data_IF_562229962974
#
_entry.id   IF_562229962974
#
_cell.length_a   1.000
_cell.length_b   1.000
_cell.length_c   1.000
_cell.angle_alpha   90.00
_cell.angle_beta   90.00
_cell.angle_gamma   90.00
#
_symmetry.space_group_name_H-M   'P 1'
#
loop_
_entity.id
_entity.type
_entity.pdbx_description
1 polymer ?
#
# COMPACT_ATOMS: atom_id res chain seq x y z
N UNK A 1 -19.34 -8.40 4.42
CA UNK A 1 -17.81 -8.76 4.18
C UNK A 1 -17.60 -9.20 2.47
N UNK A 2 -16.89 -8.28 1.88
CA UNK A 2 -16.48 -8.99 0.62
C UNK A 2 -15.11 -9.73 -0.16
N UNK A 3 -14.42 -10.19 1.37
CA UNK A 3 -13.48 -10.50 1.01
C UNK A 3 -13.47 -12.09 1.07
N UNK A 4 -13.00 -12.68 -0.04
CA UNK A 4 -13.24 -14.12 -0.09
C UNK A 4 -12.21 -14.56 0.23
N UNK A 5 -12.09 -15.56 1.48
CA UNK A 5 -10.79 -16.21 1.82
C UNK A 5 -11.04 -17.90 1.23
N UNK A 6 -11.72 -17.86 0.51
CA UNK A 6 -11.77 -19.85 0.42
C UNK A 6 -10.54 -20.08 -0.52
N UNK A 7 -10.27 -19.18 -1.54
CA UNK A 7 -8.71 -19.84 -2.04
C UNK A 7 -7.13 -19.57 -1.96
N UNK A 8 -6.69 -19.74 -3.05
CA UNK A 8 -5.18 -19.97 -2.13
C UNK A 8 -4.60 -17.96 -2.14
N UNK A 9 -5.16 -17.18 -2.76
CA UNK A 9 -5.00 -16.22 -2.19
C UNK A 9 -6.59 -15.37 -1.77
N UNK A 10 -6.60 -14.49 -0.89
CA UNK A 10 -7.76 -13.40 -1.17
C UNK A 10 -8.09 -12.53 -1.68
N UNK A 11 -9.26 -12.37 -2.02
CA UNK A 11 -10.02 -11.92 -3.43
C UNK A 11 -11.07 -11.07 -3.14
N UNK A 12 -11.12 -9.81 -2.69
CA UNK A 12 -11.68 -8.49 -2.60
C UNK A 12 -12.77 -8.35 -3.62
N UNK A 13 -13.65 -7.17 -3.98
CA UNK A 13 -14.31 -6.99 -4.53
C UNK A 13 -14.63 -5.30 -4.06
N UNK A 14 -13.58 -4.71 -3.97
CA UNK A 14 -13.63 -3.43 -3.81
C UNK A 14 -12.50 -2.87 -3.51
N UNK A 15 -12.20 -1.77 -3.58
CA UNK A 15 -10.83 -1.22 -3.57
C UNK A 15 -10.74 -1.19 -1.62
N UNK A 16 -11.47 -0.55 -0.94
CA UNK A 16 -11.65 -0.88 0.20
C UNK A 16 -10.96 -2.28 1.04
N UNK A 17 -11.28 -2.94 0.07
CA UNK A 17 -10.97 -4.46 1.07
C UNK A 17 -9.43 -4.83 1.17
N UNK A 18 -8.74 -3.75 0.45
CA UNK A 18 -7.32 -3.74 1.25
C UNK A 18 -7.28 -3.61 2.21
N UNK A 19 -8.01 -2.57 3.32
CA UNK A 19 -7.74 -2.47 4.62
C UNK A 19 -8.13 -3.78 5.25
N UNK A 20 -9.09 -4.43 5.06
CA UNK A 20 -9.09 -5.52 5.82
C UNK A 20 -8.13 -6.87 5.22
N UNK A 21 -7.57 -6.73 4.73
CA UNK A 21 -6.69 -7.28 4.54
C UNK A 21 -5.23 -7.21 5.07
N UNK A 22 -4.68 -5.78 5.02
CA UNK A 22 -3.95 -5.27 5.64
C UNK A 22 -3.84 -5.47 7.39
N UNK A 23 -5.62 -5.55 7.80
CA UNK A 23 -5.57 -5.77 9.31
C UNK A 23 -5.20 -7.03 9.60
N UNK A 24 -5.48 -7.76 9.10
CA UNK A 24 -5.48 -9.13 9.20
C UNK A 24 -3.82 -9.27 9.05
N UNK A 25 -2.97 -9.16 7.89
CA UNK A 25 -1.64 -9.71 7.95
C UNK A 25 -0.94 -8.94 8.99
N UNK A 26 -1.46 -7.99 9.65
CA UNK A 26 -1.12 -7.22 10.48
C UNK A 26 -1.00 -7.50 11.90
N UNK A 27 -2.37 -8.50 12.12
CA UNK A 27 -2.40 -8.68 13.11
C UNK A 27 -1.41 -9.59 13.96
N UNK A 28 -0.43 -9.87 14.02
CA UNK A 28 0.45 -10.81 14.77
C UNK A 28 1.98 -10.41 15.13
N UNK A 29 1.84 -8.67 13.97
CA UNK A 29 3.23 -8.15 14.57
C UNK A 29 2.96 -6.63 14.84
N UNK A 30 2.77 -5.32 13.97
CA UNK A 30 2.43 -4.14 14.00
C UNK A 30 1.29 -3.83 13.40
N UNK A 31 0.14 -3.78 14.80
CA UNK A 31 -1.11 -3.55 14.19
C UNK A 31 -1.62 -2.25 13.34
N UNK A 32 -2.51 -2.92 12.19
CA UNK A 32 -2.49 -1.28 11.77
C UNK A 32 -3.39 -0.87 12.62
N UNK A 33 -3.94 1.05 12.73
CA UNK A 33 -4.53 1.32 13.52
C UNK A 33 -5.11 3.03 12.25
N UNK A 34 -4.12 3.24 11.51
CA UNK A 34 -4.78 4.20 10.75
C UNK A 34 -4.58 2.99 8.83
N UNK A 35 -5.60 3.94 8.34
CA UNK A 35 -5.44 3.59 6.48
C UNK A 35 -6.03 4.26 5.71
N UNK A 36 -5.18 4.25 4.49
CA UNK A 36 -5.76 5.36 3.60
C UNK A 36 -5.61 4.47 2.30
N UNK A 37 -6.52 5.33 1.69
CA UNK A 37 -6.84 3.96 0.26
C UNK A 37 -6.19 5.04 -0.54
N UNK A 38 -5.34 4.87 -1.83
CA UNK A 38 -4.83 5.40 -2.67
C UNK A 38 -5.88 6.28 -3.78
N UNK A 39 -5.47 7.97 -4.39
CA UNK A 39 -6.40 8.21 -5.33
C UNK A 39 -5.90 8.92 -6.31
N UNK A 40 -5.75 9.24 -7.18
CA UNK A 40 -5.52 10.27 -7.66
C UNK A 40 -5.64 11.21 -7.99
N UNK A 41 -5.45 12.60 -8.25
CA UNK A 41 -6.15 13.67 -8.53
C UNK A 41 -7.17 13.94 -9.77
N UNK A 42 -6.56 13.08 -10.34
CA UNK A 42 -8.00 12.69 -11.64
C UNK A 42 -9.20 11.87 -11.43
N UNK A 43 -9.38 11.27 -9.96
CA UNK A 43 -10.36 10.76 -9.13
C UNK A 43 -10.13 9.23 -9.58
N UNK A 44 -8.84 8.78 -10.35
CA UNK A 44 -8.64 6.93 -10.80
C UNK A 44 -7.96 6.72 -9.22
N UNK A 45 -8.50 5.28 -8.56
CA UNK A 45 -8.39 4.16 -7.79
C UNK A 45 -7.26 3.51 -8.30
N UNK A 46 -6.58 3.41 -9.91
CA UNK A 46 -6.12 1.75 -10.12
C UNK A 46 -5.23 2.73 -10.55
N UNK A 47 -3.85 1.87 -10.22
CA UNK A 47 -2.54 2.47 -10.46
C UNK A 47 -1.82 1.01 -10.89
N UNK A 48 -0.19 1.79 -11.51
CA UNK A 48 1.00 0.69 -11.45
C UNK A 48 1.86 0.97 -10.13
N UNK A 49 2.27 -0.23 -9.19
CA UNK A 49 2.72 0.29 -8.56
C UNK A 49 4.42 -0.28 -8.04
N UNK A 50 5.43 0.41 -8.00
CA UNK A 50 6.73 0.31 -7.61
C UNK A 50 7.19 0.16 -6.36
N UNK A 51 8.29 -0.57 -6.19
CA UNK A 51 8.52 -0.52 -5.05
C UNK A 51 9.75 -1.75 -4.23
N UNK A 52 10.82 -0.51 -3.47
CA UNK A 52 12.10 -1.37 -2.86
C UNK A 52 11.83 -1.46 -2.05
N UNK A 53 11.95 -3.08 -1.51
CA UNK A 53 11.21 -3.15 0.07
C UNK A 53 12.71 -3.26 1.14
N UNK A 54 13.48 -3.39 0.54
CA UNK A 54 15.50 -3.20 1.10
C UNK A 54 15.31 -1.84 1.02
N UNK A 55 14.92 -0.86 0.48
CA UNK A 55 15.45 0.34 0.67
C UNK A 55 14.30 1.30 1.79
N UNK A 56 12.88 0.38 1.46
CA UNK A 56 11.65 0.96 2.27
C UNK A 56 11.20 2.45 1.52
N UNK A 57 11.22 2.02 0.19
CA UNK A 57 10.38 2.95 -0.90
C UNK A 57 9.25 2.41 -2.04
N UNK A 58 8.04 3.07 -2.20
CA UNK A 58 7.35 2.65 -3.19
C UNK A 58 6.75 4.15 -3.76
N UNK A 59 6.15 3.93 -5.04
CA UNK A 59 5.65 5.41 -5.67
C UNK A 59 4.57 3.88 -6.85
N UNK A 60 3.67 5.25 -7.39
CA UNK A 60 2.27 4.76 -7.60
C UNK A 60 2.32 5.29 -9.05
N UNK A 61 1.73 4.80 -10.13
CA UNK A 61 1.49 5.87 -11.30
C UNK A 61 0.21 5.75 -11.96
N UNK A 62 -0.24 6.53 -11.60
CA UNK A 62 -1.97 6.84 -12.35
C UNK A 62 -1.58 6.47 -14.02
N UNK A 63 -2.09 5.39 -14.65
CA UNK A 63 -2.17 5.07 -15.93
C UNK A 63 -2.92 6.23 -16.83
N UNK A 64 -4.09 6.79 -15.75
CA UNK A 64 -5.20 7.58 -16.83
C UNK A 64 -4.28 9.10 -17.14
N UNK A 65 -4.00 9.56 -15.79
CA UNK A 65 -3.14 11.03 -15.85
C UNK A 65 -1.37 11.00 -15.56
N UNK A 66 -1.20 9.87 -15.73
CA UNK A 66 0.09 9.43 -15.86
C UNK A 66 1.35 10.22 -14.90
N UNK A 67 0.60 10.42 -13.99
CA UNK A 67 1.38 11.15 -12.66
C UNK A 67 1.55 10.26 -11.69
N UNK A 68 2.93 10.32 -11.44
CA UNK A 68 3.68 9.63 -10.45
C UNK A 68 3.47 10.36 -8.95
N UNK A 69 3.51 9.42 -8.24
CA UNK A 69 3.00 9.57 -6.62
C UNK A 69 4.30 8.94 -5.65
N UNK A 70 4.95 9.40 -4.78
CA UNK A 70 5.94 8.68 -4.36
C UNK A 70 5.08 8.14 -2.72
N UNK A 71 4.72 7.01 -2.18
CA UNK A 71 4.11 7.07 -0.90
C UNK A 71 4.89 7.59 0.15
N UNK A 72 4.27 8.06 0.99
CA UNK A 72 4.67 8.89 2.53
C UNK A 72 6.48 9.66 2.00
N UNK A 73 7.21 8.52 2.55
CA UNK A 73 8.18 9.61 2.86
C UNK A 73 9.43 8.75 1.77
N UNK A 74 8.87 7.89 0.83
CA UNK A 74 9.49 7.31 -0.31
C UNK A 74 10.67 8.67 -1.29
N UNK A 75 9.68 9.22 -1.43
CA UNK A 75 10.69 10.38 -2.16
C UNK A 75 12.38 10.81 -1.64
N UNK A 76 12.35 10.96 -0.43
CA UNK A 76 13.87 11.21 0.39
C UNK A 76 14.62 10.22 0.33
N UNK A 77 13.86 8.92 0.12
CA UNK A 77 14.76 8.00 -0.41
C UNK A 77 14.92 6.85 -1.54
N UNK A 78 14.16 7.90 -2.70
CA UNK A 78 13.87 6.78 -3.72
C UNK A 78 15.41 6.85 -4.86
N UNK A 79 16.21 7.61 -4.49
CA UNK A 79 17.45 8.22 -5.34
C UNK A 79 18.22 6.70 -5.55
N UNK A 80 18.67 5.79 -4.76
CA UNK A 80 19.31 4.63 -4.39
C UNK A 80 18.56 3.87 -4.43
N UNK A 81 17.05 3.89 -4.66
CA UNK A 81 15.88 2.49 -4.65
C UNK A 81 16.05 1.53 -5.69
N UNK A 82 16.50 0.70 -6.16
CA UNK A 82 16.10 -0.46 -7.54
C UNK A 82 14.30 -0.65 -7.32
N UNK A 83 13.69 0.05 -7.66
CA UNK A 83 12.10 -0.35 -7.79
C UNK A 83 11.71 -1.44 -8.66
N UNK A 84 10.83 -2.26 -8.27
CA UNK A 84 10.31 -3.69 -9.33
C UNK A 84 9.26 -3.22 -8.95
N UNK A 85 8.58 -3.58 -10.09
CA UNK A 85 7.18 -3.57 -10.56
C UNK A 85 6.11 -4.40 -9.79
N UNK A 86 5.31 -4.31 -9.69
CA UNK A 86 4.03 -5.35 -9.06
C UNK A 86 3.74 -5.95 -9.75
N UNK A 87 3.43 -7.05 -10.18
CA UNK A 87 2.40 -7.71 -10.89
C UNK A 87 1.81 -8.77 -10.32
N UNK A 88 0.43 -9.25 -10.84
CA UNK A 88 -0.13 -10.26 -10.24
C UNK A 88 0.00 -11.34 -10.18
N UNK A 89 0.04 -12.39 -9.12
CA UNK A 89 0.65 -13.21 -9.69
C UNK A 89 -0.60 -14.55 -9.92
N UNK A 90 -1.75 -13.98 -10.09
CA UNK A 90 -2.57 -14.73 -10.29
C UNK A 90 -3.01 -15.04 -12.45
N UNK A 91 -3.25 -13.33 -12.74
CA UNK A 91 -3.54 -13.04 -13.87
C UNK A 91 -2.31 -12.19 -14.82
N UNK A 92 -1.72 -11.43 -14.08
CA UNK A 92 -0.08 -10.98 -14.50
C UNK A 92 -0.35 -9.19 -14.73
N UNK A 93 -1.47 -9.14 -13.87
CA UNK A 93 -2.43 -7.82 -14.53
C UNK A 93 -0.95 -6.91 -13.82
N UNK A 94 -0.38 -5.62 -13.90
CA UNK A 94 0.18 -4.50 -13.28
C UNK A 94 -0.64 -3.45 -13.07
N UNK A 95 -2.02 -3.24 -12.81
CA UNK A 95 -2.99 -2.72 -12.22
C UNK A 95 -3.63 -3.27 -11.32
N UNK A 96 -3.39 -1.71 -9.92
CA UNK A 96 -4.36 -2.39 -8.86
C UNK A 96 -4.34 -1.50 -8.02
N UNK A 97 -5.51 -1.41 -7.45
CA UNK A 97 -5.92 -0.41 -5.98
C UNK A 97 -4.62 -0.50 -5.37
N UNK A 98 -4.41 0.18 -4.28
CA UNK A 98 -3.12 1.04 -3.52
C UNK A 98 -3.72 1.70 -2.36
N UNK A 99 -3.34 1.03 -1.37
CA UNK A 99 -3.67 1.38 0.15
C UNK A 99 -2.39 1.21 1.01
N UNK A 100 -2.41 1.81 2.10
CA UNK A 100 -1.41 2.11 2.92
C UNK A 100 -2.03 1.82 4.61
N UNK A 101 -1.52 1.09 4.96
CA UNK A 101 -1.77 0.77 6.57
C UNK A 101 -0.72 1.22 7.72
N UNK A 102 -1.13 2.51 8.90
CA UNK A 102 -0.10 2.38 9.57
C UNK A 102 -0.22 1.94 10.89
N UNK A 103 0.87 1.34 11.61
CA UNK A 103 0.84 1.01 12.97
C UNK A 103 1.77 2.19 13.89
N UNK A 104 0.90 2.65 15.06
CA UNK A 104 1.29 3.66 15.78
C UNK A 104 1.67 3.30 16.77
N UNK A 105 2.63 4.33 17.06
CA UNK A 105 3.03 3.91 18.51
C UNK A 105 2.37 4.09 19.62
N UNK A 106 2.45 3.47 21.35
CA UNK A 106 1.22 2.99 21.93
C UNK A 106 0.40 4.29 22.48
N UNK A 107 1.02 5.20 22.21
CA UNK A 107 0.90 6.65 22.76
C UNK A 107 -0.19 7.23 21.43
N UNK A 108 0.02 6.55 20.37
CA UNK A 108 -0.92 6.91 19.43
C UNK A 108 0.17 8.22 18.72
N UNK A 109 1.55 9.18 19.24
CA UNK A 109 1.81 9.95 19.17
C UNK A 109 2.66 9.74 17.53
N UNK A 110 3.12 9.15 17.08
CA UNK A 110 3.97 8.59 15.63
C UNK A 110 3.75 7.42 14.69
N UNK A 111 3.98 7.55 13.37
CA UNK A 111 4.02 6.31 13.10
C UNK A 111 5.06 5.35 13.46
N UNK A 112 5.47 4.35 14.17
CA UNK A 112 6.32 3.06 13.66
C UNK A 112 6.35 2.52 12.84
N UNK A 113 5.31 2.12 12.17
CA UNK A 113 5.46 1.03 10.58
C UNK A 113 4.31 1.02 9.84
N UNK A 114 4.79 0.79 8.69
CA UNK A 114 3.51 1.27 7.67
C UNK A 114 3.27 -0.28 6.48
N UNK A 115 2.81 -0.50 5.51
CA UNK A 115 1.91 -1.51 4.75
C UNK A 115 1.73 -1.41 3.73
N UNK A 116 2.02 -1.37 2.64
CA UNK A 116 1.72 -0.94 1.17
C UNK A 116 1.05 -2.09 0.70
N UNK A 117 -0.56 -2.09 0.63
CA UNK A 117 -1.31 -3.38 0.46
C UNK A 117 -1.85 -2.52 -1.28
N UNK A 118 -2.04 -3.73 -1.64
CA UNK A 118 -2.47 -4.02 -2.81
C UNK A 118 -3.76 -4.75 -3.41
N UNK A 119 -5.05 -4.39 -4.21
CA UNK A 119 -5.97 -5.49 -4.87
C UNK A 119 -5.76 -5.32 -6.14
N UNK A 120 -5.74 -6.81 -7.31
CA UNK A 120 -5.71 -6.60 -8.35
C UNK A 120 -7.04 -5.99 -8.99
N UNK A 121 -6.52 -5.11 -9.87
CA UNK A 121 -8.22 -4.20 -10.65
C UNK A 121 -8.49 -5.43 -11.76
N UNK A 122 -7.99 -6.29 -12.06
CA UNK A 122 -8.50 -7.54 -12.18
C UNK A 122 -9.15 -8.74 -12.01
N UNK A 123 -8.38 -9.47 -11.47
CA UNK A 123 -9.02 -10.28 -10.56
C UNK A 123 -9.14 -10.36 -8.95
N UNK A 124 -8.97 -9.37 -8.53
CA UNK A 124 -9.14 -9.11 -6.92
C UNK A 124 -8.39 -9.82 -5.90
N UNK A 125 -7.27 -10.18 -6.44
CA UNK A 125 -6.11 -10.69 -5.30
C UNK A 125 -5.72 -9.91 -4.64
N UNK A 126 -5.88 -9.67 -3.21
CA UNK A 126 -5.11 -9.31 -2.10
C UNK A 126 -3.61 -9.36 -2.06
N UNK A 127 -3.24 -8.34 -1.05
CA UNK A 127 -1.90 -8.42 -0.90
C UNK A 127 -1.10 -7.16 0.10
N UNK A 128 0.47 -7.68 0.20
CA UNK A 128 0.73 -6.73 0.59
C UNK A 128 2.29 -6.77 0.02
N UNK A 129 2.70 -5.62 -0.77
CA UNK A 129 3.71 -5.63 -1.64
C UNK A 129 5.13 -4.98 -0.92
N UNK A 130 4.98 -4.18 0.10
CA UNK A 130 5.80 -3.21 1.02
C UNK A 130 6.14 -3.00 2.23
N UNK A 131 6.78 -2.83 3.25
CA UNK A 131 6.51 -2.60 4.30
C UNK A 131 7.68 -1.49 4.80
N UNK A 132 7.84 -0.53 5.58
CA UNK A 132 8.74 -0.60 6.42
C UNK A 132 8.51 0.53 7.44
N UNK A 133 9.84 0.53 8.50
CA UNK A 133 9.37 0.76 9.69
C UNK A 133 9.92 2.53 9.40
N UNK A 134 9.49 3.42 10.32
CA UNK A 134 9.46 5.29 10.30
C UNK A 134 10.09 5.24 11.67
N UNK A 135 11.35 5.70 11.52
CA UNK A 135 11.73 5.66 12.97
C UNK A 135 12.30 6.99 13.32
N UNK A 136 11.36 8.62 13.09
CA UNK A 136 11.30 9.40 12.75
C UNK A 136 10.25 10.39 13.08
N UNK A 137 10.54 11.43 13.88
CA UNK A 137 9.09 12.55 14.09
C UNK A 137 9.33 13.75 13.71
N UNK A 138 8.38 14.65 13.06
CA UNK A 138 7.46 14.10 12.86
C UNK A 138 6.71 13.03 11.74
N UNK A 139 5.72 12.12 12.13
CA UNK A 139 5.43 11.17 11.28
C UNK A 139 4.12 11.36 10.19
N UNK A 140 3.27 12.04 11.51
CA UNK A 140 1.92 11.65 11.37
C UNK A 140 1.23 12.21 9.99
N UNK A 141 2.32 13.63 9.20
CA UNK A 141 2.13 14.03 7.85
C UNK A 141 1.75 13.51 6.60
N UNK A 142 2.53 11.94 7.10
CA UNK A 142 2.30 10.97 6.23
C UNK A 142 1.78 10.44 5.39
N UNK A 143 0.41 10.30 6.71
CA UNK A 143 -0.97 9.81 6.52
C UNK A 143 -1.75 10.68 5.12
N UNK A 144 -1.29 11.83 4.84
CA UNK A 144 -1.78 12.80 3.80
C UNK A 144 -0.68 12.60 2.38
N UNK A 145 0.11 11.70 2.64
CA UNK A 145 0.90 11.35 1.31
C UNK A 145 0.51 9.95 0.67
N UNK A 146 -0.27 9.47 0.74
CA UNK A 146 -1.01 8.18 0.39
C UNK A 146 -1.53 8.33 -1.12
#
# INVERSE_FOLDING_TARGET
>A
MSIDKSGKWWVGTTPGDVRGFIEAYASEGDEVHEFRLAKSECGSDTFQLDADDNEGVARRTCPNCQKVHFLCDSEEFAEDADFQRWKCIECASELSNVGVGFSLYEDDSEIRWLYVGYRCSSCGVLGCFAGWKIAYAPSRHLFDKV
#
